data_IF_248042909900
#
_entry.id   IF_248042909900
#
_cell.length_a   1.000
_cell.length_b   1.000
_cell.length_c   1.000
_cell.angle_alpha   90.00
_cell.angle_beta   90.00
_cell.angle_gamma   90.00
#
_symmetry.space_group_name_H-M   'P 1'
#
loop_
_entity.id
_entity.type
_entity.pdbx_description
1 polymer ?
#
# COMPACT_ATOMS: atom_id res chain seq x y z
N UNK A 1 -3.61 -11.61 -29.01
CA UNK A 1 -3.27 -11.16 -27.67
C UNK A 1 -4.16 -11.41 -26.96
N UNK A 2 -4.28 -12.09 -25.89
CA UNK A 2 -5.51 -11.87 -24.99
C UNK A 2 -5.03 -11.03 -24.24
N UNK A 3 -6.61 -9.87 -24.13
CA UNK A 3 -6.02 -8.55 -23.06
C UNK A 3 -6.30 -9.50 -22.07
N UNK A 4 -5.59 -8.64 -20.74
CA UNK A 4 -5.55 -8.66 -19.17
C UNK A 4 -7.20 -9.09 -18.69
N UNK A 5 -7.90 -7.95 -19.12
CA UNK A 5 -9.61 -8.16 -18.87
C UNK A 5 -10.55 -8.71 -18.91
N UNK A 6 -9.48 -10.20 -19.97
CA UNK A 6 -10.25 -11.50 -20.40
C UNK A 6 -9.88 -12.22 -19.34
N UNK A 7 -9.07 -12.32 -18.37
CA UNK A 7 -8.76 -13.27 -17.49
C UNK A 7 -9.66 -13.56 -16.62
N UNK A 8 -10.52 -12.12 -15.64
CA UNK A 8 -11.21 -12.44 -14.89
C UNK A 8 -12.96 -12.54 -14.97
N UNK A 9 -13.28 -12.52 -16.26
CA UNK A 9 -14.64 -12.42 -16.72
C UNK A 9 -15.33 -13.61 -15.99
N UNK A 10 -16.72 -13.32 -15.20
CA UNK A 10 -17.31 -13.80 -14.17
C UNK A 10 -16.47 -14.00 -12.72
N UNK A 11 -15.34 -13.95 -12.36
CA UNK A 11 -15.40 -13.76 -10.74
C UNK A 11 -14.27 -12.73 -10.34
N UNK A 12 -14.09 -11.53 -11.52
CA UNK A 12 -13.55 -10.30 -10.95
C UNK A 12 -13.80 -9.27 -9.68
N UNK A 13 -14.53 -9.53 -8.74
CA UNK A 13 -14.41 -9.45 -7.72
C UNK A 13 -14.13 -10.02 -6.68
N UNK A 14 -13.75 -11.36 -6.68
CA UNK A 14 -13.15 -12.48 -5.54
C UNK A 14 -12.03 -12.12 -5.88
N UNK A 15 -10.86 -12.30 -7.06
CA UNK A 15 -9.64 -12.17 -7.30
C UNK A 15 -9.09 -10.72 -7.40
N UNK A 16 -9.98 -9.87 -7.24
CA UNK A 16 -9.49 -8.25 -6.85
C UNK A 16 -9.08 -8.57 -4.84
N UNK A 17 -9.76 -8.98 -4.18
CA UNK A 17 -9.90 -8.99 -2.94
C UNK A 17 -8.19 -9.02 -2.44
N UNK A 18 -8.30 -8.44 -1.71
CA UNK A 18 -7.32 -8.33 -0.61
C UNK A 18 -7.15 -8.33 0.69
N UNK A 19 -6.58 -9.63 1.45
CA UNK A 19 -6.66 -9.31 2.87
C UNK A 19 -5.41 -9.10 3.98
N UNK A 20 -5.00 -8.37 4.66
CA UNK A 20 -3.97 -8.26 5.61
C UNK A 20 -4.30 -6.83 6.29
N UNK A 21 -3.05 -7.16 7.10
CA UNK A 21 -2.82 -6.32 8.46
C UNK A 21 -1.48 -5.55 7.76
N UNK A 22 -1.82 -3.94 8.34
CA UNK A 22 -1.06 -2.81 7.75
C UNK A 22 -0.60 -2.55 9.21
N UNK A 23 1.00 -2.15 9.51
CA UNK A 23 1.45 -1.60 11.01
C UNK A 23 2.45 -0.85 10.16
N UNK A 24 1.72 0.52 11.06
CA UNK A 24 2.82 1.95 10.83
C UNK A 24 2.78 3.02 11.86
N UNK A 25 3.73 3.24 11.75
CA UNK A 25 4.25 5.04 12.86
C UNK A 25 4.71 5.99 11.66
N UNK A 26 3.73 7.05 12.70
CA UNK A 26 3.74 8.46 11.69
C UNK A 26 4.97 9.18 13.08
N UNK A 27 6.02 9.52 12.29
CA UNK A 27 6.91 10.40 13.36
C UNK A 27 6.51 12.13 12.73
N UNK A 28 5.53 12.48 13.36
CA UNK A 28 5.34 14.02 13.55
C UNK A 28 6.21 14.84 13.86
N UNK A 29 6.56 15.81 13.28
CA UNK A 29 7.78 17.06 13.10
C UNK A 29 7.02 18.36 12.48
N UNK A 30 6.42 19.10 13.66
CA UNK A 30 5.67 20.32 13.21
C UNK A 30 4.75 20.11 12.49
N UNK A 31 5.01 20.36 10.80
CA UNK A 31 3.93 20.42 9.99
C UNK A 31 4.40 19.10 8.92
N UNK A 32 5.46 18.48 9.05
CA UNK A 32 5.84 17.46 8.70
C UNK A 32 5.35 16.15 9.04
N UNK A 33 4.43 15.00 8.75
CA UNK A 33 4.77 13.48 9.07
C UNK A 33 5.93 12.82 8.46
N UNK A 34 6.79 12.21 8.97
CA UNK A 34 7.26 10.81 8.17
C UNK A 34 6.33 9.34 8.54
N UNK A 35 6.12 9.06 7.56
CA UNK A 35 4.83 7.71 7.71
C UNK A 35 6.17 6.40 7.32
N UNK A 36 5.89 5.33 8.37
CA UNK A 36 6.73 4.20 7.60
C UNK A 36 5.01 3.38 8.14
N UNK A 37 4.97 2.17 7.30
CA UNK A 37 4.34 1.03 6.94
C UNK A 37 5.05 0.25 6.56
N UNK A 38 4.73 -1.29 7.43
CA UNK A 38 4.82 -2.48 7.03
C UNK A 38 3.40 -3.01 6.83
N UNK A 39 3.18 -3.64 5.39
CA UNK A 39 1.87 -4.14 5.21
C UNK A 39 2.48 -5.70 5.29
N UNK A 40 1.71 -6.89 5.73
CA UNK A 40 1.13 -8.48 6.02
C UNK A 40 -0.17 -8.44 5.09
N UNK A 41 -0.26 -9.13 3.49
CA UNK A 41 -0.84 -9.63 3.08
C UNK A 41 -1.32 -11.43 3.59
N UNK A 42 -2.14 -11.73 4.13
CA UNK A 42 -2.10 -12.91 3.76
C UNK A 42 -3.03 -13.70 2.79
N UNK A 43 -4.22 -12.78 2.39
CA UNK A 43 -4.36 -12.79 0.97
C UNK A 43 -4.66 -12.63 0.06
N UNK A 44 -4.28 -13.11 -1.22
CA UNK A 44 -3.87 -11.72 -2.45
C UNK A 44 -4.41 -12.69 -3.16
N UNK A 45 -4.87 -13.01 -4.06
CA UNK A 45 -5.35 -14.15 -5.24
C UNK A 45 -4.70 -13.57 -6.37
N UNK A 46 -4.68 -11.89 -6.68
CA UNK A 46 -4.15 -11.22 -7.90
C UNK A 46 -2.63 -12.12 -7.86
N UNK A 47 -2.10 -11.63 -7.08
CA UNK A 47 -0.27 -12.20 -7.34
C UNK A 47 -0.23 -13.25 -7.52
N UNK A 48 -0.81 -14.22 -7.05
CA UNK A 48 -0.81 -15.49 -6.95
C UNK A 48 -0.71 -15.56 -8.71
N UNK A 49 -1.92 -15.36 -9.50
CA UNK A 49 -2.12 -15.77 -10.93
C UNK A 49 -1.31 -14.50 -11.52
N UNK A 50 -0.80 -13.81 -11.38
CA UNK A 50 0.22 -12.64 -12.17
C UNK A 50 1.78 -13.26 -12.18
N UNK A 51 1.88 -13.38 -10.94
CA UNK A 51 3.52 -14.38 -11.25
C UNK A 51 3.54 -15.83 -11.25
N UNK A 52 2.56 -16.29 -11.54
CA UNK A 52 2.77 -18.18 -11.97
C UNK A 52 2.60 -17.83 -12.98
N UNK A 53 2.60 -16.51 -13.87
CA UNK A 53 3.33 -16.77 -15.47
C UNK A 53 4.82 -16.29 -15.90
N UNK A 54 5.07 -15.60 -14.43
CA UNK A 54 6.30 -15.41 -14.60
C UNK A 54 7.75 -16.12 -14.26
N UNK A 55 8.72 -16.30 -14.62
CA UNK A 55 9.79 -17.34 -14.99
C UNK A 55 10.76 -16.93 -13.40
N UNK A 56 9.69 -16.29 -12.05
CA UNK A 56 10.75 -15.96 -11.31
C UNK A 56 10.27 -17.57 -10.42
N UNK A 57 11.58 -17.92 -9.02
CA UNK A 57 11.38 -19.17 -8.71
C UNK A 57 10.12 -19.14 -7.48
N UNK A 58 10.02 -19.98 -7.07
CA UNK A 58 8.27 -19.91 -6.08
C UNK A 58 8.36 -19.75 -4.96
N UNK A 59 9.58 -19.61 -4.38
CA UNK A 59 9.62 -18.83 -3.21
C UNK A 59 9.91 -17.84 -3.11
N UNK A 60 10.65 -17.17 -3.86
CA UNK A 60 10.92 -15.82 -3.85
C UNK A 60 9.76 -15.09 -4.31
N UNK A 61 8.63 -15.36 -4.84
CA UNK A 61 7.14 -14.89 -5.26
C UNK A 61 5.82 -15.10 -3.91
N UNK A 62 6.18 -15.79 -2.67
CA UNK A 62 5.34 -15.99 -2.15
C UNK A 62 5.73 -15.12 -1.08
N UNK A 63 6.86 -14.66 -0.80
CA UNK A 63 7.18 -13.82 0.35
C UNK A 63 7.05 -12.24 -0.25
N UNK A 64 7.43 -12.01 -1.76
CA UNK A 64 7.11 -10.61 -2.44
C UNK A 64 5.47 -10.12 -2.16
N UNK A 65 4.23 -11.16 -2.33
CA UNK A 65 3.09 -11.37 -2.25
C UNK A 65 2.83 -11.02 -1.49
N UNK A 66 3.43 -11.32 -0.01
CA UNK A 66 2.94 -11.40 1.50
C UNK A 66 3.19 -9.95 2.16
N UNK A 67 4.80 -9.81 1.84
CA UNK A 67 5.58 -8.23 2.21
C UNK A 67 5.49 -7.15 1.82
N UNK A 68 4.95 -5.86 2.09
CA UNK A 68 4.51 -4.87 1.48
C UNK A 68 5.23 -3.94 2.22
N UNK A 69 5.37 -2.70 2.12
CA UNK A 69 5.50 -1.66 2.81
C UNK A 69 5.80 -0.05 1.89
N UNK A 70 5.01 0.52 3.02
CA UNK A 70 4.63 2.14 2.24
C UNK A 70 5.66 3.05 3.59
N UNK A 71 6.13 3.87 2.69
CA UNK A 71 6.96 5.20 3.04
C UNK A 71 6.81 6.41 2.34
N UNK A 72 6.44 7.44 3.20
CA UNK A 72 6.01 8.76 2.72
C UNK A 72 6.27 9.32 3.65
N UNK A 73 5.08 11.05 3.14
CA UNK A 73 5.54 12.14 3.75
C UNK A 73 4.42 12.74 3.70
N UNK A 74 3.31 13.41 4.95
CA UNK A 74 2.55 14.13 5.19
C UNK A 74 2.86 15.63 5.45
N UNK A 75 2.48 16.53 4.63
CA UNK A 75 2.48 18.24 5.18
C UNK A 75 0.78 18.32 5.70
N UNK A 76 0.80 19.07 7.04
CA UNK A 76 -0.35 19.49 7.59
C UNK A 76 -0.64 21.32 7.49
N UNK A 77 -0.78 22.12 6.90
CA UNK A 77 -0.71 23.78 7.13
C UNK A 77 -1.16 24.21 8.59
N UNK A 78 -1.83 22.99 9.46
CA UNK A 78 -1.30 23.45 10.70
C UNK A 78 -0.92 22.85 11.80
N UNK A 79 0.19 23.08 12.60
CA UNK A 79 0.73 22.65 13.30
C UNK A 79 0.04 21.11 13.82
N UNK A 80 0.20 20.17 13.81
CA UNK A 80 -0.50 19.13 14.21
C UNK A 80 -0.16 18.67 15.55
N UNK A 81 -1.00 19.46 16.64
CA UNK A 81 -0.95 18.94 18.04
C UNK A 81 -1.16 17.91 18.63
N UNK A 82 -0.87 17.04 19.32
CA UNK A 82 -1.97 15.95 20.00
C UNK A 82 -3.50 16.18 20.62
N UNK A 83 -3.53 17.97 20.42
CA UNK A 83 -5.09 17.86 21.04
C UNK A 83 -6.12 18.50 19.79
N UNK A 84 -5.13 18.84 18.56
CA UNK A 84 -6.25 19.66 17.62
C UNK A 84 -7.25 18.48 16.86
N UNK A 85 -8.65 18.69 17.32
CA UNK A 85 -9.84 17.90 16.79
C UNK A 85 -10.28 18.32 15.39
N UNK A 86 -9.38 19.04 14.45
CA UNK A 86 -9.64 19.20 13.27
C UNK A 86 -7.95 19.28 12.57
N UNK A 87 -7.94 18.35 11.06
CA UNK A 87 -6.94 19.28 10.65
C UNK A 87 -6.75 17.82 9.32
N UNK A 88 -6.47 19.31 8.34
CA UNK A 88 -6.37 18.79 7.13
C UNK A 88 -4.75 18.19 6.62
N UNK A 89 -4.56 17.04 6.12
CA UNK A 89 -3.14 17.06 5.54
C UNK A 89 -3.41 16.57 3.93
N UNK A 90 -1.68 16.73 3.51
CA UNK A 90 -1.77 16.40 2.08
C UNK A 90 -0.41 15.48 2.19
N UNK A 91 -0.41 14.22 1.66
CA UNK A 91 0.56 13.15 1.79
C UNK A 91 1.01 12.51 0.34
N UNK A 92 2.18 12.52 0.14
CA UNK A 92 2.89 11.90 -0.88
C UNK A 92 3.66 10.36 0.40
N UNK A 93 3.31 9.19 -0.38
CA UNK A 93 3.56 7.75 -0.36
C UNK A 93 4.25 7.34 -1.50
N UNK A 94 5.57 6.38 -1.04
CA UNK A 94 5.97 5.50 -2.04
C UNK A 94 5.36 3.79 -1.27
N UNK A 95 4.82 3.29 -2.34
CA UNK A 95 4.40 1.83 -2.13
C UNK A 95 5.46 0.75 -2.86
N UNK A 96 5.35 0.25 -1.37
CA UNK A 96 7.08 -1.32 -2.31
C UNK A 96 6.50 -2.71 -1.99
N UNK A 97 6.84 -3.55 -2.80
CA UNK A 97 6.32 -4.76 -2.23
C UNK A 97 8.21 -5.40 -2.46
N UNK A 98 8.73 -5.93 -1.17
CA UNK A 98 9.89 -6.48 -1.06
C UNK A 98 10.74 -5.93 -1.19
N UNK A 99 10.90 -4.40 -1.31
CA UNK A 99 11.76 -3.28 -1.95
C UNK A 99 11.87 -2.97 -3.09
N UNK A 100 11.13 -3.49 -4.02
CA UNK A 100 10.77 -2.79 -5.68
C UNK A 100 9.82 -1.96 -5.43
N UNK A 101 9.99 -0.80 -5.59
CA UNK A 101 8.97 0.64 -5.61
C UNK A 101 8.12 0.26 -6.29
N UNK A 102 7.12 0.08 -6.41
CA UNK A 102 5.75 0.10 -7.79
C UNK A 102 4.73 1.55 -7.98
N UNK A 103 4.33 1.98 -7.01
CA UNK A 103 3.95 3.14 -6.74
C UNK A 103 3.72 4.51 -6.22
N UNK A 104 4.09 5.43 -6.95
CA UNK A 104 3.81 6.94 -6.40
C UNK A 104 1.92 6.96 -5.76
N UNK A 105 1.84 7.59 -4.43
CA UNK A 105 0.56 7.54 -3.87
C UNK A 105 0.38 8.85 -3.73
N UNK A 106 -0.33 9.84 -3.88
CA UNK A 106 -1.05 11.13 -2.91
C UNK A 106 -2.07 11.41 -2.46
N UNK A 107 -2.88 11.42 -1.26
CA UNK A 107 -3.16 11.47 -0.35
C UNK A 107 -4.08 12.83 0.09
N UNK A 108 -5.18 12.78 0.22
CA UNK A 108 -6.29 13.90 1.03
C UNK A 108 -6.22 13.49 2.37
N UNK A 109 -6.00 13.70 3.47
CA UNK A 109 -6.35 13.14 4.64
C UNK A 109 -7.50 14.13 5.91
N UNK A 110 -8.27 13.86 6.69
CA UNK A 110 -9.05 14.48 7.54
C UNK A 110 -9.02 13.66 8.83
N UNK A 111 -8.48 15.17 10.06
CA UNK A 111 -8.28 14.19 11.17
C UNK A 111 -9.51 15.02 11.77
N UNK A 112 -10.05 14.29 13.12
CA UNK A 112 -10.97 15.01 14.18
C UNK A 112 -10.99 14.61 15.45
#
# INVERSE_FOLDING_TARGET
MIKIEEWYKNEEFKHSLVLGVIVGHEFLISHFGLLIEADFHFYNPFYKRFYSYSIETFNSLWIKSILGGRLGFNYYPFKKSYIMKNNVGIGLYLKTHLGQADCVEMNLMYSF
#
